data_IF_230969416698
#
_entry.id   IF_230969416698
#
_cell.length_a   1.000
_cell.length_b   1.000
_cell.length_c   1.000
_cell.angle_alpha   90.00
_cell.angle_beta   90.00
_cell.angle_gamma   90.00
#
_symmetry.space_group_name_H-M   'P 1'
#
loop_
_entity.id
_entity.type
_entity.pdbx_description
1 polymer ?
#
# COMPACT_ATOMS: atom_id res chain seq x y z
N UNK A 1 6.62 -18.45 -13.12
CA UNK A 1 5.54 -17.89 -12.36
C UNK A 1 4.19 -18.29 -12.85
N UNK A 2 3.23 -19.49 -12.24
CA UNK A 2 1.92 -19.63 -12.17
C UNK A 2 0.84 -18.19 -12.19
N UNK A 3 0.42 -18.24 -13.20
CA UNK A 3 -0.72 -17.31 -13.05
C UNK A 3 -2.40 -17.55 -13.48
N UNK A 4 -2.96 -17.76 -11.92
CA UNK A 4 -4.17 -18.47 -12.30
C UNK A 4 -5.58 -17.29 -12.48
N UNK A 5 -6.24 -17.39 -13.82
CA UNK A 5 -7.18 -16.49 -13.22
C UNK A 5 -8.76 -16.71 -12.67
N UNK A 6 -9.23 -15.62 -12.10
CA UNK A 6 -10.09 -16.10 -11.48
C UNK A 6 -11.69 -14.73 -11.86
N UNK A 7 -12.63 -15.51 -12.76
CA UNK A 7 -13.89 -14.65 -13.07
C UNK A 7 -14.72 -13.83 -12.26
N UNK A 8 -14.12 -13.60 -10.89
CA UNK A 8 -14.91 -12.71 -10.39
C UNK A 8 -14.16 -12.82 -8.76
N UNK A 9 -14.56 -11.69 -7.68
CA UNK A 9 -13.62 -11.55 -6.15
C UNK A 9 -14.03 -12.83 -5.17
N UNK A 10 -15.61 -13.51 -5.24
CA UNK A 10 -15.96 -14.40 -4.60
C UNK A 10 -15.11 -15.56 -4.85
N UNK A 11 -14.85 -15.80 -6.23
CA UNK A 11 -14.28 -16.89 -6.28
C UNK A 11 -12.61 -16.93 -5.92
N UNK A 12 -12.21 -15.63 -6.31
CA UNK A 12 -10.80 -14.76 -5.74
C UNK A 12 -10.71 -15.44 -4.11
N UNK A 13 -11.78 -14.62 -3.25
CA UNK A 13 -11.48 -14.84 -1.99
C UNK A 13 -11.23 -15.87 -1.42
N UNK A 14 -12.15 -17.25 -2.17
CA UNK A 14 -12.55 -18.39 -1.51
C UNK A 14 -10.90 -19.14 -1.78
N UNK A 15 -10.29 -18.83 -3.21
CA UNK A 15 -8.98 -19.21 -3.08
C UNK A 15 -8.29 -18.72 -1.80
N UNK A 16 -8.17 -17.74 -1.49
CA UNK A 16 -7.21 -17.40 -0.75
C UNK A 16 -7.58 -17.49 0.80
N UNK A 17 -9.04 -18.01 0.97
CA UNK A 17 -9.16 -18.51 2.40
C UNK A 17 -8.37 -20.49 2.28
N UNK A 18 -8.78 -21.19 1.11
CA UNK A 18 -7.54 -22.02 0.82
C UNK A 18 -6.24 -22.46 1.10
N UNK A 19 -5.55 -21.20 0.27
CA UNK A 19 -3.88 -21.28 0.48
C UNK A 19 -3.85 -20.75 1.72
N UNK A 20 -4.85 -20.02 2.46
CA UNK A 20 -4.46 -20.04 4.44
C UNK A 20 -4.58 -21.51 5.04
N UNK A 21 -4.98 -22.11 4.25
CA UNK A 21 -5.22 -23.21 5.08
C UNK A 21 -4.04 -24.09 5.22
N UNK A 22 -2.55 -23.88 4.39
CA UNK A 22 -1.32 -24.47 4.31
C UNK A 22 -0.33 -23.00 4.60
N UNK A 23 -0.53 -22.21 3.95
CA UNK A 23 0.06 -20.86 4.71
C UNK A 23 -0.58 -20.17 6.28
N UNK A 24 0.21 -19.56 6.84
CA UNK A 24 0.31 -18.46 7.70
C UNK A 24 -0.27 -16.92 7.26
N UNK A 25 0.63 -16.49 6.51
CA UNK A 25 0.06 -15.42 5.46
C UNK A 25 0.17 -15.10 3.97
N UNK A 26 -0.72 -14.54 3.64
CA UNK A 26 -0.95 -14.11 2.13
C UNK A 26 -0.26 -12.64 2.13
N UNK A 27 0.46 -12.28 1.12
CA UNK A 27 0.61 -10.50 0.64
C UNK A 27 0.61 -11.01 -0.42
N UNK A 28 -0.16 -9.45 -0.92
CA UNK A 28 -1.12 -9.29 -2.32
C UNK A 28 -0.33 -7.93 -2.51
N UNK A 29 0.60 -8.02 -3.90
CA UNK A 29 0.52 -6.13 -4.27
C UNK A 29 -0.37 -6.26 -5.03
N UNK A 30 -0.82 -4.92 -5.72
CA UNK A 30 -1.48 -4.94 -6.46
C UNK A 30 -1.54 -3.16 -6.67
N UNK A 31 -1.84 -2.51 -7.94
CA UNK A 31 -1.87 -1.33 -8.70
C UNK A 31 -3.21 -0.43 -7.63
N UNK A 32 -3.77 1.01 -7.51
CA UNK A 32 -4.83 1.45 -6.51
C UNK A 32 -5.50 0.74 -8.40
N UNK A 33 -6.81 1.16 -7.84
CA UNK A 33 -7.87 0.04 -9.07
C UNK A 33 -7.99 -0.89 -9.48
N UNK A 34 -7.43 -1.76 -9.02
CA UNK A 34 -7.45 -3.03 -8.91
C UNK A 34 -8.30 -4.04 -8.26
N UNK A 35 -8.74 -3.40 -7.28
CA UNK A 35 -10.02 -3.52 -6.42
C UNK A 35 -9.63 -4.29 -5.03
N UNK A 36 -8.33 -3.91 -4.52
CA UNK A 36 -8.03 -4.65 -3.15
C UNK A 36 -9.40 -4.57 -1.75
N UNK A 37 -9.84 -2.74 -1.78
CA UNK A 37 -10.99 -2.70 -1.29
C UNK A 37 -11.98 -3.71 -1.08
N UNK A 38 -12.16 -3.83 -2.70
CA UNK A 38 -13.40 -4.75 -2.63
C UNK A 38 -13.18 -6.26 -2.43
N UNK A 39 -12.21 -6.85 -2.81
CA UNK A 39 -11.61 -7.82 -2.53
C UNK A 39 -11.28 -8.32 -0.56
N UNK A 40 -10.75 -6.94 -0.07
CA UNK A 40 -11.02 -7.55 1.41
C UNK A 40 -12.49 -7.43 1.68
N UNK A 41 -13.33 -6.59 1.54
CA UNK A 41 -15.00 -6.82 1.80
C UNK A 41 -15.54 -8.08 1.45
N UNK A 42 -15.41 -8.57 0.49
CA UNK A 42 -15.69 -9.97 -0.17
C UNK A 42 -15.25 -11.24 0.95
N UNK A 43 -13.67 -11.17 0.92
CA UNK A 43 -13.28 -11.91 1.58
C UNK A 43 -13.99 -12.40 3.41
N UNK A 44 -14.30 -10.96 3.87
CA UNK A 44 -14.48 -10.54 5.10
C UNK A 44 -16.29 -11.12 5.28
N UNK A 45 -17.07 -10.72 3.79
CA UNK A 45 -18.26 -11.03 3.87
C UNK A 45 -18.33 -12.59 3.80
N UNK A 46 -17.72 -13.35 3.13
CA UNK A 46 -17.41 -14.90 3.24
C UNK A 46 -17.92 -15.73 4.24
N UNK A 47 -17.01 -15.05 5.70
CA UNK A 47 -17.40 -15.93 6.67
C UNK A 47 -18.44 -15.22 7.52
N UNK A 48 -19.18 -14.20 7.27
CA UNK A 48 -20.51 -13.75 7.65
C UNK A 48 -21.49 -14.84 7.02
N UNK A 49 -21.41 -14.92 5.82
CA UNK A 49 -22.22 -15.49 5.06
C UNK A 49 -22.26 -17.30 5.61
N UNK A 50 -21.21 -17.80 6.07
CA UNK A 50 -21.02 -19.01 6.61
C UNK A 50 -21.24 -18.78 8.46
N UNK A 51 -22.07 -17.98 8.71
CA UNK A 51 -22.54 -17.73 10.25
C UNK A 51 -20.89 -17.16 11.19
N UNK A 52 -20.00 -17.18 10.55
CA UNK A 52 -19.01 -16.65 11.51
C UNK A 52 -17.99 -15.51 11.42
N UNK A 53 -18.75 -14.56 12.27
CA UNK A 53 -17.45 -13.44 11.88
C UNK A 53 -16.34 -13.53 12.34
N UNK A 54 -15.53 -13.79 11.20
CA UNK A 54 -14.01 -14.41 11.91
C UNK A 54 -13.27 -13.57 11.32
N UNK A 55 -13.09 -12.53 10.75
CA UNK A 55 -12.32 -11.65 10.13
C UNK A 55 -12.44 -10.37 10.58
N UNK A 56 -10.95 -9.78 11.74
CA UNK A 56 -10.59 -9.03 12.18
C UNK A 56 -9.93 -7.62 10.63
N UNK A 57 -10.62 -6.86 10.43
CA UNK A 57 -10.70 -5.80 8.87
C UNK A 57 -9.90 -4.97 9.26
N UNK A 58 -9.01 -4.69 8.85
CA UNK A 58 -8.41 -3.06 8.77
C UNK A 58 -8.26 -2.46 7.34
N UNK A 59 -8.63 -1.41 7.12
CA UNK A 59 -8.65 -0.06 6.00
C UNK A 59 -7.80 1.18 6.62
N UNK A 60 -6.86 1.91 5.40
CA UNK A 60 -6.46 3.03 6.32
C UNK A 60 -7.65 4.19 5.67
N UNK A 61 -8.46 3.85 4.82
CA UNK A 61 -9.27 4.78 5.17
C UNK A 61 -10.64 4.38 6.33
N UNK A 62 -10.23 4.47 7.45
CA UNK A 62 -10.84 4.08 8.94
C UNK A 62 -12.02 5.17 9.34
N UNK A 63 -12.96 6.23 7.67
CA UNK A 63 -14.19 6.77 8.22
C UNK A 63 -15.47 6.11 8.80
N UNK A 64 -15.11 4.95 8.83
CA UNK A 64 -16.37 3.84 9.14
C UNK A 64 -15.93 3.56 10.73
N UNK A 65 -14.66 4.28 11.50
CA UNK A 65 -14.20 3.66 12.31
C UNK A 65 -14.25 5.24 13.63
N UNK A 66 -13.30 5.71 12.78
CA UNK A 66 -13.10 7.24 13.59
C UNK A 66 -14.08 8.44 13.17
N UNK A 67 -14.30 9.51 13.55
CA UNK A 67 -14.87 10.68 12.73
C UNK A 67 -14.06 12.30 13.31
N UNK A 68 -13.78 12.53 12.65
CA UNK A 68 -13.57 14.02 13.39
C UNK A 68 -14.86 14.84 13.74
N UNK A 69 -15.09 15.79 14.60
CA UNK A 69 -15.65 16.65 15.15
C UNK A 69 -14.38 18.13 15.50
N UNK A 70 -14.67 18.87 14.45
CA UNK A 70 -13.51 20.00 14.42
C UNK A 70 -14.15 21.29 15.03
N UNK A 71 -15.40 21.11 16.06
CA UNK A 71 -15.99 22.18 16.28
C UNK A 71 -16.35 23.34 15.64
N UNK A 72 -16.91 23.57 14.53
CA UNK A 72 -16.74 24.65 13.55
C UNK A 72 -17.86 25.65 14.30
N UNK A 73 -18.50 25.50 15.01
CA UNK A 73 -18.78 27.17 15.86
C UNK A 73 -18.11 27.39 16.87
N UNK A 74 -17.52 26.86 17.77
CA UNK A 74 -16.20 27.32 19.18
C UNK A 74 -14.93 27.44 18.22
N UNK A 75 -14.38 26.46 17.57
CA UNK A 75 -13.27 26.37 17.35
C UNK A 75 -12.04 25.81 18.15
N UNK A 76 -12.67 25.86 19.08
CA UNK A 76 -11.80 25.54 20.31
C UNK A 76 -11.96 23.95 20.71
N UNK A 77 -12.74 23.13 20.15
CA UNK A 77 -12.71 21.67 20.74
C UNK A 77 -12.47 20.47 19.80
N UNK A 78 -11.23 20.28 19.22
CA UNK A 78 -11.19 19.24 17.96
C UNK A 78 -10.75 17.41 18.61
N UNK A 79 -11.97 16.99 18.79
CA UNK A 79 -12.05 15.81 18.98
C UNK A 79 -12.29 14.54 17.83
N UNK A 80 -11.58 13.32 17.70
CA UNK A 80 -11.27 11.66 16.79
C UNK A 80 -12.72 11.46 17.53
N UNK A 81 -14.10 11.36 17.29
CA UNK A 81 -15.05 10.30 17.82
C UNK A 81 -14.75 9.09 17.31
N UNK A 82 -15.28 8.02 18.52
CA UNK A 82 -15.11 6.23 17.91
C UNK A 82 -16.08 5.94 17.83
N UNK A 83 -16.27 5.27 16.90
CA UNK A 83 -17.80 4.57 16.11
C UNK A 83 -17.82 3.31 16.95
N UNK A 84 -18.41 3.58 18.41
CA UNK A 84 -19.00 2.22 18.69
C UNK A 84 -19.64 1.38 18.87
N UNK A 85 -20.33 1.10 17.76
CA UNK A 85 -21.21 0.41 16.88
C UNK A 85 -20.09 -0.89 16.02
N UNK A 86 -19.10 -0.71 15.74
CA UNK A 86 -17.84 -1.52 15.73
C UNK A 86 -17.54 -2.58 16.38
N UNK A 87 -17.32 -3.85 16.41
CA UNK A 87 -17.03 -4.73 17.22
C UNK A 87 -15.06 -4.58 17.36
N UNK A 88 -14.61 -3.60 16.52
CA UNK A 88 -13.54 -3.24 16.37
C UNK A 88 -12.98 -2.76 17.67
N UNK A 89 -14.00 -2.13 18.84
CA UNK A 89 -13.30 -1.70 19.87
C UNK A 89 -14.31 -1.93 20.98
N UNK A 90 -14.56 -3.16 20.71
CA UNK A 90 -15.17 -4.24 22.03
C UNK A 90 -14.31 -4.13 23.15
N UNK A 91 -14.56 -4.38 24.17
CA UNK A 91 -14.02 -3.93 25.62
C UNK A 91 -12.55 -3.08 25.82
N UNK A 92 -12.72 -1.55 25.13
CA UNK A 92 -11.55 -0.97 25.48
C UNK A 92 -11.39 -0.30 26.54
N UNK A 93 -12.33 -0.44 27.51
CA UNK A 93 -12.28 0.30 28.99
C UNK A 93 -11.60 -0.32 29.83
N UNK A 94 -11.68 -1.23 29.59
CA UNK A 94 -10.67 -2.67 30.51
C UNK A 94 -9.37 -2.71 29.99
N UNK A 95 -9.27 -2.70 28.90
CA UNK A 95 -8.12 -2.83 27.92
C UNK A 95 -7.02 -2.49 28.08
N UNK A 96 -7.08 -1.29 28.97
CA UNK A 96 -6.21 0.32 28.88
C UNK A 96 -5.40 0.73 27.87
N UNK A 97 -5.95 1.29 26.69
CA UNK A 97 -5.54 1.01 25.05
C UNK A 97 -4.61 1.97 25.70
N UNK A 98 -4.76 3.29 26.05
CA UNK A 98 -3.50 4.45 25.93
C UNK A 98 -2.67 4.14 26.80
N UNK A 99 -1.84 3.32 27.24
CA UNK A 99 -0.95 2.93 28.23
C UNK A 99 -0.45 1.61 26.98
N UNK A 100 -1.08 1.16 26.24
CA UNK A 100 -0.58 -0.01 25.13
C UNK A 100 0.03 0.46 24.01
N UNK A 101 -1.01 1.78 23.43
CA UNK A 101 -0.85 3.00 22.09
C UNK A 101 0.44 3.34 22.48
N UNK A 102 0.45 4.10 23.26
CA UNK A 102 1.69 5.02 23.43
C UNK A 102 3.13 4.64 23.07
N UNK A 103 3.31 3.27 23.83
CA UNK A 103 4.66 3.08 23.12
C UNK A 103 4.93 2.74 21.50
N UNK A 104 3.97 2.54 21.14
CA UNK A 104 4.17 2.42 19.37
C UNK A 104 3.71 3.50 18.79
N UNK A 105 2.80 4.87 19.58
CA UNK A 105 2.98 5.69 18.93
C UNK A 105 4.40 6.98 19.02
N UNK A 106 4.67 6.31 20.21
CA UNK A 106 5.83 7.47 20.51
C UNK A 106 7.33 6.95 19.54
N UNK A 107 7.20 6.21 19.02
CA UNK A 107 7.83 5.89 18.06
C UNK A 107 7.66 6.37 16.41
N UNK A 108 7.04 6.94 16.02
CA UNK A 108 6.52 7.87 14.96
C UNK A 108 6.18 9.04 15.24
N UNK A 109 5.70 9.78 15.93
CA UNK A 109 5.29 11.02 16.60
C UNK A 109 5.37 11.61 17.78
N UNK A 110 5.38 12.80 17.91
CA UNK A 110 5.91 13.85 18.68
C UNK A 110 4.49 14.18 19.62
N UNK A 111 3.11 13.80 19.22
CA UNK A 111 2.00 14.12 20.08
C UNK A 111 2.02 13.27 20.86
N UNK A 112 1.06 13.77 22.00
CA UNK A 112 0.22 12.08 22.82
C UNK A 112 -1.60 12.45 22.92
N UNK A 113 -1.74 11.68 23.40
CA UNK A 113 -3.32 11.57 23.15
C UNK A 113 -4.11 11.31 24.51
N UNK A 114 -5.32 11.37 24.59
CA UNK A 114 -6.25 10.92 25.86
C UNK A 114 -7.55 10.43 24.93
N UNK A 115 -8.06 9.09 26.14
CA UNK A 115 -8.94 8.81 25.09
C UNK A 115 -10.36 9.42 26.50
N UNK A 116 -11.30 9.31 26.22
CA UNK A 116 -12.74 9.78 26.76
C UNK A 116 -13.72 8.19 26.89
N UNK A 117 -13.69 7.60 27.45
CA UNK A 117 -14.50 6.21 27.20
C UNK A 117 -15.85 6.64 27.27
N UNK A 118 -16.55 7.28 28.18
CA UNK A 118 -18.15 8.04 28.29
C UNK A 118 -18.03 8.74 26.90
N UNK A 119 -17.49 9.83 26.58
CA UNK A 119 -17.82 10.46 25.09
C UNK A 119 -17.57 9.81 23.90
N UNK A 120 -16.46 8.63 24.19
CA UNK A 120 -15.57 8.29 23.24
C UNK A 120 -15.01 8.87 22.38
N UNK A 121 -14.80 9.98 22.44
CA UNK A 121 -13.93 10.64 22.46
C UNK A 121 -12.06 10.47 22.39
N UNK A 122 -11.37 10.68 21.28
CA UNK A 122 -10.46 11.05 21.64
C UNK A 122 -9.49 12.64 20.96
N UNK A 123 -8.16 12.95 22.28
CA UNK A 123 -8.13 14.21 22.12
C UNK A 123 -6.71 13.86 21.96
N UNK A 124 -5.93 14.72 21.17
CA UNK A 124 -4.64 15.13 21.16
C UNK A 124 -3.98 16.51 21.78
N UNK A 125 -2.99 16.14 22.23
CA UNK A 125 -2.19 17.31 22.96
C UNK A 125 -0.50 16.91 22.12
N UNK A 126 -0.05 18.14 23.08
CA UNK A 126 1.77 18.34 22.07
C UNK A 126 2.51 19.37 22.96
N UNK A 127 3.75 18.72 23.09
CA UNK A 127 4.86 19.44 24.33
C UNK A 127 5.17 20.46 23.16
N UNK A 128 5.41 21.79 23.41
CA UNK A 128 5.98 22.81 22.75
C UNK A 128 6.88 23.77 23.31
N UNK A 129 8.20 23.54 22.73
CA UNK A 129 8.94 24.88 24.21
C UNK A 129 8.11 26.36 23.47
N UNK A 130 8.50 26.75 24.94
CA UNK A 130 7.83 28.40 24.88
C UNK A 130 9.14 29.13 25.49
N UNK A 131 9.06 30.45 24.72
CA UNK A 131 10.05 31.11 25.50
C UNK A 131 9.78 31.53 26.95
N UNK A 132 9.81 32.09 28.03
CA UNK A 132 9.21 32.98 29.01
C UNK A 132 10.10 34.00 29.60
N UNK A 133 9.93 34.61 30.27
CA UNK A 133 11.24 35.62 31.13
C UNK A 133 12.32 35.02 31.88
N UNK A 134 11.75 34.07 32.12
CA UNK A 134 12.91 32.78 33.12
C UNK A 134 13.36 32.45 32.23
N UNK A 135 13.07 32.01 31.25
CA UNK A 135 14.02 31.39 30.14
C UNK A 135 13.27 29.98 29.32
N UNK A 136 13.28 29.23 28.68
CA UNK A 136 13.07 28.33 27.40
C UNK A 136 11.84 27.61 28.51
N UNK A 137 11.07 26.95 28.60
CA UNK A 137 10.19 26.04 29.49
C UNK A 137 9.27 25.15 28.06
N UNK A 138 8.57 23.94 28.73
CA UNK A 138 7.56 23.22 28.16
C UNK A 138 6.25 23.41 28.32
N UNK A 139 5.36 23.74 27.67
CA UNK A 139 3.95 23.65 27.19
C UNK A 139 3.40 22.63 26.73
N UNK A 140 2.35 21.81 27.51
CA UNK A 140 1.26 21.74 26.71
C UNK A 140 0.25 22.37 26.29
N UNK A 141 -0.22 22.02 24.76
CA UNK A 141 -1.00 22.21 24.48
C UNK A 141 -1.79 21.37 23.87
N UNK A 142 -2.99 21.56 24.54
CA UNK A 142 -4.43 20.38 24.52
C UNK A 142 -5.59 20.87 22.64
N UNK A 143 -6.07 19.72 23.27
CA UNK A 143 -6.78 20.16 21.70
C UNK A 143 -6.33 20.49 20.33
N UNK A 144 -5.42 19.83 19.99
CA UNK A 144 -4.46 20.17 18.78
C UNK A 144 -5.46 19.37 17.66
N UNK A 145 -5.51 19.94 16.32
CA UNK A 145 -5.66 18.72 15.51
C UNK A 145 -4.30 18.22 14.71
N UNK A 146 -4.17 17.08 14.78
CA UNK A 146 -3.47 16.33 14.16
C UNK A 146 -3.16 16.78 12.82
N UNK A 147 -2.11 16.21 11.95
CA UNK A 147 -2.49 16.05 10.54
C UNK A 147 -2.28 15.02 10.03
N UNK A 148 -3.51 14.94 8.26
CA UNK A 148 -3.73 13.51 8.16
C UNK A 148 -2.92 12.61 8.36
N UNK A 149 -1.96 12.49 8.13
CA UNK A 149 -0.28 11.68 8.26
C UNK A 149 -0.33 11.24 9.47
N UNK A 150 -0.15 12.11 10.31
CA UNK A 150 -0.11 12.06 12.06
C UNK A 150 -1.56 10.91 12.28
N UNK A 151 -2.91 11.19 12.04
CA UNK A 151 -3.97 10.64 12.49
C UNK A 151 -3.81 9.06 11.42
N UNK A 152 -3.49 8.94 10.66
CA UNK A 152 -3.29 7.93 9.78
C UNK A 152 -2.14 7.11 10.90
N UNK A 153 -1.21 7.31 11.30
CA UNK A 153 -0.40 6.93 11.88
C UNK A 153 -0.97 6.52 13.80
N UNK A 154 -1.71 7.31 14.40
CA UNK A 154 -2.42 6.80 15.16
C UNK A 154 -3.85 5.85 15.53
N UNK A 155 -4.21 5.96 14.30
CA UNK A 155 -5.19 4.94 13.81
C UNK A 155 -4.38 3.42 13.60
N UNK A 156 -3.32 3.46 13.45
CA UNK A 156 -2.37 2.56 12.55
C UNK A 156 -1.73 1.88 14.03
N UNK A 157 -1.32 2.56 14.97
CA UNK A 157 -1.00 2.25 16.11
C UNK A 157 -1.98 1.62 16.96
N UNK A 158 -3.10 1.95 17.00
CA UNK A 158 -4.70 1.65 18.01
C UNK A 158 -4.74 0.48 16.80
N UNK A 159 -4.64 0.16 15.90
CA UNK A 159 -4.72 -0.99 14.64
C UNK A 159 -3.80 -2.26 15.68
N UNK A 160 -2.55 -1.74 15.68
CA UNK A 160 -1.25 -2.99 16.07
C UNK A 160 -1.41 -3.28 17.40
N UNK A 161 -2.36 -2.52 18.31
CA UNK A 161 -2.49 -2.92 19.96
C UNK A 161 -3.78 -4.10 19.67
N UNK A 162 -4.80 -3.98 18.54
CA UNK A 162 -5.41 -4.85 18.80
C UNK A 162 -4.79 -6.23 17.86
N UNK A 163 -4.16 -6.05 17.35
CA UNK A 163 -3.31 -7.43 16.76
C UNK A 163 -2.69 -7.81 17.74
N UNK A 164 -1.84 -6.84 18.80
CA UNK A 164 -0.81 -7.47 19.96
C UNK A 164 -2.31 -8.30 21.15
N UNK A 165 -3.56 -7.34 21.46
CA UNK A 165 -4.46 -8.27 22.09
C UNK A 165 -4.84 -9.24 21.65
N UNK A 166 -5.03 -9.77 20.43
CA UNK A 166 -5.44 -10.82 19.44
C UNK A 166 -4.22 -12.30 19.60
N UNK A 167 -2.94 -11.52 19.89
CA UNK A 167 -1.96 -12.33 20.16
C UNK A 167 -1.57 -12.94 21.47
N UNK A 168 -2.12 -11.73 22.65
CA UNK A 168 -2.21 -12.08 24.17
C UNK A 168 -3.16 -12.73 24.12
N UNK A 169 -4.32 -13.61 22.96
CA UNK A 169 -5.14 -14.32 23.21
C UNK A 169 -6.19 -13.39 24.25
N UNK A 170 -6.62 -11.83 24.30
CA UNK A 170 -7.56 -11.38 25.00
C UNK A 170 -8.83 -12.00 24.66
N UNK A 171 -9.98 -12.25 25.65
CA UNK A 171 -11.66 -12.71 25.35
C UNK A 171 -11.96 -12.19 24.42
N UNK A 172 -12.00 -10.53 24.21
CA UNK A 172 -12.95 -9.93 23.30
C UNK A 172 -12.45 -10.39 21.81
N UNK A 173 -11.06 -10.64 21.44
CA UNK A 173 -11.05 -11.21 20.01
C UNK A 173 -10.82 -12.51 19.93
N UNK A 174 -11.23 -13.12 20.72
CA UNK A 174 -10.81 -14.93 20.46
C UNK A 174 -11.81 -15.76 19.27
N UNK A 175 -12.70 -14.56 18.76
CA UNK A 175 -13.40 -14.81 17.60
C UNK A 175 -12.62 -14.51 16.08
N UNK A 176 -11.06 -13.73 16.14
CA UNK A 176 -10.59 -13.93 15.39
C UNK A 176 -9.75 -15.10 14.82
N UNK A 177 -10.45 -15.55 13.41
CA UNK A 177 -9.35 -16.32 12.72
C UNK A 177 -8.56 -16.30 11.72
N UNK A 178 -9.05 -14.52 11.36
CA UNK A 178 -8.39 -14.06 10.15
C UNK A 178 -8.23 -12.62 10.52
N UNK A 179 -7.06 -11.68 9.75
CA UNK A 179 -6.71 -10.80 9.85
C UNK A 179 -6.52 -10.23 8.39
N UNK A 180 -7.59 -9.18 8.24
CA UNK A 180 -7.14 -8.91 6.68
C UNK A 180 -6.79 -7.47 7.12
N UNK A 181 -5.71 -6.28 6.09
CA UNK A 181 -5.02 -5.51 6.17
C UNK A 181 -4.96 -4.92 4.95
N UNK A 182 -5.65 -3.74 4.54
CA UNK A 182 -5.92 -3.83 2.95
C UNK A 182 -5.35 -1.98 3.53
N UNK A 183 -4.02 -1.74 2.80
CA UNK A 183 -3.38 -0.73 2.10
C UNK A 183 -3.42 0.39 3.10
N UNK A 184 -2.47 -0.46 4.31
CA UNK A 184 -2.55 0.41 5.73
C UNK A 184 -1.25 1.92 5.86
N UNK A 185 -0.94 1.92 4.56
CA UNK A 185 0.34 3.01 4.84
C UNK A 185 0.14 3.88 3.41
N UNK A 186 -1.23 4.66 3.00
CA UNK A 186 -1.34 5.13 1.52
C UNK A 186 -0.91 6.31 2.08
N UNK A 187 -0.25 6.89 2.65
CA UNK A 187 0.33 8.48 3.22
C UNK A 187 1.83 8.43 3.91
N UNK A 188 1.99 6.84 3.92
CA UNK A 188 3.44 7.67 4.95
C UNK A 188 4.94 7.70 4.12
N UNK A 189 5.62 8.30 3.84
CA UNK A 189 7.08 8.12 3.70
C UNK A 189 7.84 6.68 3.71
N UNK A 190 9.12 6.70 3.01
CA UNK A 190 9.93 5.26 2.82
C UNK A 190 10.65 5.03 3.98
N UNK A 191 10.91 5.77 4.91
CA UNK A 191 11.37 5.36 6.24
C UNK A 191 10.56 4.74 7.09
N UNK A 192 9.30 5.70 6.95
CA UNK A 192 7.77 5.39 8.01
C UNK A 192 7.28 3.92 7.75
N UNK A 193 7.17 3.55 6.37
CA UNK A 193 7.03 2.06 6.11
C UNK A 193 7.94 1.42 6.20
N UNK A 194 8.77 1.75 6.00
CA UNK A 194 9.76 0.42 6.41
C UNK A 194 9.54 0.12 8.12
N UNK A 195 9.72 1.08 8.49
CA UNK A 195 9.49 1.15 10.22
C UNK A 195 8.08 0.28 10.32
N UNK A 196 7.16 0.28 9.94
CA UNK A 196 5.90 0.14 10.23
C UNK A 196 5.65 -1.51 9.77
N UNK A 197 6.26 -1.34 8.48
CA UNK A 197 5.92 -3.01 8.13
C UNK A 197 6.63 -4.12 9.01
N UNK A 198 8.26 -3.77 9.55
CA UNK A 198 8.78 -4.26 10.73
C UNK A 198 7.97 -4.74 11.21
N UNK A 199 7.81 -3.27 11.99
CA UNK A 199 6.15 -3.82 13.63
C UNK A 199 5.64 -4.68 13.12
N UNK A 200 4.99 -4.85 11.87
CA UNK A 200 3.85 -5.46 11.69
C UNK A 200 4.08 -6.93 11.50
N UNK A 201 5.34 -7.41 10.95
CA UNK A 201 6.14 -8.42 10.60
C UNK A 201 6.33 -9.15 12.01
N UNK A 202 6.95 -8.10 13.23
CA UNK A 202 7.39 -8.88 14.54
C UNK A 202 6.23 -9.60 15.19
N UNK A 203 4.93 -8.30 15.11
CA UNK A 203 3.63 -9.24 15.81
C UNK A 203 3.00 -9.86 15.42
N UNK A 204 2.75 -10.02 13.99
CA UNK A 204 2.34 -11.01 13.48
C UNK A 204 3.06 -12.87 13.07
N UNK A 205 4.63 -12.53 13.60
CA UNK A 205 5.40 -13.58 13.71
C UNK A 205 4.56 -14.27 15.35
N UNK A 206 4.20 -13.52 15.89
CA UNK A 206 4.02 -14.21 17.43
C UNK A 206 2.66 -14.74 17.43
N UNK A 207 1.56 -14.35 16.21
CA UNK A 207 0.36 -14.83 16.25
C UNK A 207 0.34 -16.70 15.79
N UNK A 208 -0.75 -17.21 16.98
CA UNK A 208 -0.99 -18.33 17.02
C UNK A 208 -2.22 -19.27 16.36
N UNK A 209 -2.34 -19.79 15.24
CA UNK A 209 -3.42 -20.05 14.80
C UNK A 209 -4.90 -19.23 13.88
N UNK A 210 -4.12 -17.56 13.98
CA UNK A 210 -4.55 -16.69 13.55
C UNK A 210 -3.60 -16.62 12.24
N UNK A 211 -4.23 -16.36 10.79
CA UNK A 211 -3.95 -16.19 9.55
C UNK A 211 -3.94 -14.65 9.02
N UNK A 212 -3.58 -14.47 7.94
CA UNK A 212 -3.49 -13.11 7.93
C UNK A 212 -3.43 -12.63 6.25
N UNK A 213 -4.23 -12.07 5.57
CA UNK A 213 -3.61 -11.46 4.51
C UNK A 213 -3.43 -9.60 4.84
N UNK A 214 -2.31 -9.39 3.59
CA UNK A 214 -1.98 -8.17 3.25
C UNK A 214 -2.24 -7.32 2.29
N UNK A 215 -3.02 -6.88 1.65
CA UNK A 215 -3.03 -5.99 0.43
C UNK A 215 -1.97 -4.77 0.64
N UNK A 216 -1.39 -4.29 -0.72
CA UNK A 216 -0.44 -3.26 -0.84
C UNK A 216 -0.48 -2.71 -1.97
N UNK A 217 0.16 -1.46 -2.40
CA UNK A 217 0.89 -0.46 -3.44
C UNK A 217 1.93 -0.86 -3.22
N UNK A 218 2.17 -0.53 -2.25
CA UNK A 218 3.23 0.74 -1.58
C UNK A 218 4.34 -0.93 -1.50
N UNK A 219 5.52 -0.85 -2.58
CA UNK A 219 6.91 -1.47 -2.55
C UNK A 219 7.49 -1.65 -1.64
N UNK A 220 8.03 -0.61 -1.19
CA UNK A 220 9.36 -1.32 -0.07
C UNK A 220 8.42 -2.11 1.26
N UNK A 221 7.26 -1.60 2.23
CA UNK A 221 6.19 -2.04 2.45
C UNK A 221 5.98 -3.40 2.54
N UNK A 222 5.84 -3.98 0.95
CA UNK A 222 5.36 -5.51 0.25
C UNK A 222 6.94 -6.06 0.68
N UNK A 223 8.14 -5.97 0.32
CA UNK A 223 9.62 -6.15 0.27
C UNK A 223 9.95 -6.53 1.51
N UNK A 224 9.30 -5.63 2.36
CA UNK A 224 10.20 -5.90 3.99
C UNK A 224 9.16 -7.10 4.08
N UNK A 225 8.18 -6.79 4.15
CA UNK A 225 6.84 -8.07 4.53
C UNK A 225 7.26 -9.29 4.04
N UNK A 226 7.73 -9.32 2.78
CA UNK A 226 8.30 -10.55 1.85
C UNK A 226 9.35 -11.11 2.63
N UNK A 227 10.50 -10.32 3.21
CA UNK A 227 11.73 -10.72 3.56
C UNK A 227 11.56 -11.46 5.16
N UNK A 228 10.76 -10.32 6.01
CA UNK A 228 10.49 -11.14 7.50
C UNK A 228 9.26 -12.23 7.62
N UNK A 229 8.62 -12.49 6.92
CA UNK A 229 7.25 -13.19 7.23
C UNK A 229 8.08 -14.47 6.44
N UNK A 230 8.11 -15.47 6.53
CA UNK A 230 7.95 -17.42 6.72
C UNK A 230 6.48 -17.51 6.50
N UNK A 231 6.45 -18.75 6.16
CA UNK A 231 5.25 -19.53 5.18
C UNK A 231 4.32 -18.56 4.97
N UNK A 232 5.12 -17.84 3.62
CA UNK A 232 3.79 -16.65 3.26
C UNK A 232 3.93 -17.06 1.36
N UNK A 233 2.37 -16.99 1.45
CA UNK A 233 2.83 -16.36 0.08
C UNK A 233 2.68 -15.35 -0.95
N UNK A 234 3.06 -14.98 -1.56
CA UNK A 234 3.73 -13.90 -2.10
C UNK A 234 2.66 -13.79 -3.51
N UNK A 235 2.37 -12.22 -3.68
CA UNK A 235 1.27 -12.73 -5.22
C UNK A 235 0.86 -11.02 -5.43
N UNK A 236 0.88 -10.85 -6.98
CA UNK A 236 1.10 -10.18 -7.50
C UNK A 236 -0.56 -10.18 -8.38
N UNK A 237 -1.59 -9.42 -7.97
CA UNK A 237 -2.87 -9.37 -8.07
C UNK A 237 -3.41 -8.05 -9.57
N UNK A 238 -3.80 -8.57 -10.62
CA UNK A 238 -3.85 -7.27 -11.31
C UNK A 238 -5.61 -8.10 -12.09
N UNK A 239 -6.19 -6.85 -12.93
CA UNK A 239 -6.92 -7.18 -13.63
C UNK A 239 -7.24 -7.01 -15.06
N UNK A 240 -7.43 -7.96 -15.72
CA UNK A 240 -7.39 -7.93 -17.14
C UNK A 240 -8.57 -6.77 -17.46
N UNK A 241 -8.59 -5.79 -17.86
CA UNK A 241 -9.65 -5.32 -18.76
C UNK A 241 -9.49 -5.80 -19.74
N UNK A 242 -9.81 -6.68 -20.80
CA UNK A 242 -10.52 -7.34 -21.91
C UNK A 242 -11.25 -8.69 -21.21
N UNK A 243 -10.89 -9.28 -20.77
CA UNK A 243 -11.63 -10.40 -20.21
C UNK A 243 -12.50 -9.83 -19.11
N UNK A 244 -12.31 -8.88 -18.23
CA UNK A 244 -12.83 -8.34 -16.87
C UNK A 244 -12.46 -9.39 -15.43
N UNK A 245 -11.33 -10.66 -15.61
CA UNK A 245 -11.03 -11.09 -14.94
C UNK A 245 -10.09 -10.99 -14.04
N UNK A 246 -9.75 -11.27 -12.98
CA UNK A 246 -8.97 -11.13 -11.83
C UNK A 246 -7.75 -12.09 -11.94
N UNK A 247 -6.12 -11.67 -12.34
CA UNK A 247 -5.23 -12.60 -12.41
C UNK A 247 -4.41 -12.51 -11.59
N UNK A 248 -4.37 -13.54 -10.67
CA UNK A 248 -3.65 -13.94 -9.29
C UNK A 248 -1.81 -14.55 -10.07
N UNK A 249 -0.65 -14.09 -9.55
CA UNK A 249 0.49 -14.09 -10.15
C UNK A 249 1.68 -14.27 -9.12
N UNK A 250 1.68 -15.87 -8.54
CA UNK A 250 2.93 -16.11 -7.78
C UNK A 250 3.42 -14.94 -7.84
N UNK A 251 4.63 -14.26 -7.22
CA UNK A 251 6.08 -13.71 -7.31
C UNK A 251 7.08 -14.76 -6.70
N UNK A 252 6.94 -16.11 -6.16
CA UNK A 252 7.88 -16.37 -5.73
C UNK A 252 8.74 -16.20 -4.18
N UNK A 253 9.99 -16.47 -4.65
CA UNK A 253 10.84 -15.90 -3.35
C UNK A 253 11.07 -14.71 -3.62
N UNK A 254 11.11 -13.89 -4.93
CA UNK A 254 11.57 -12.82 -5.53
C UNK A 254 10.97 -11.51 -5.11
N UNK A 255 12.16 -10.16 -4.46
CA UNK A 255 10.98 -9.58 -4.06
C UNK A 255 10.66 -9.06 -5.57
N UNK A 256 9.06 -8.35 -4.79
CA UNK A 256 8.93 -7.91 -5.88
C UNK A 256 9.30 -5.80 -6.37
N UNK A 257 9.49 -6.14 -7.91
CA UNK A 257 10.09 -4.64 -7.98
C UNK A 257 9.19 -4.05 -9.22
N UNK A 258 8.27 -2.72 -8.77
CA UNK A 258 7.56 -2.46 -9.59
C UNK A 258 8.05 -1.94 -10.81
N UNK A 259 8.97 -0.98 -11.01
CA UNK A 259 9.54 -0.87 -12.11
C UNK A 259 10.16 -2.24 -13.09
N UNK A 260 10.48 -2.62 -12.74
CA UNK A 260 10.82 -4.49 -13.26
C UNK A 260 9.86 -4.80 -13.59
N UNK A 261 8.29 -4.66 -13.14
CA UNK A 261 7.07 -5.33 -13.51
C UNK A 261 6.78 -4.44 -14.78
N UNK A 262 6.80 -2.85 -14.42
CA UNK A 262 6.51 -1.98 -15.56
C UNK A 262 6.67 -2.00 -16.35
N UNK A 263 8.57 -2.62 -16.64
CA UNK A 263 9.33 -2.96 -17.62
C UNK A 263 9.21 -4.17 -18.23
N UNK A 264 8.55 -5.15 -17.94
CA UNK A 264 8.13 -6.42 -17.98
C UNK A 264 6.71 -6.30 -18.99
N UNK A 265 5.55 -5.46 -18.84
CA UNK A 265 4.46 -4.76 -19.14
C UNK A 265 4.81 -4.03 -20.35
N UNK A 266 5.67 -3.03 -20.37
CA UNK A 266 5.93 -2.24 -21.73
C UNK A 266 6.54 -3.13 -22.82
N UNK A 267 7.76 -4.08 -22.13
CA UNK A 267 7.89 -4.90 -23.32
C UNK A 267 7.51 -5.82 -23.71
N UNK A 268 6.10 -6.45 -23.47
CA UNK A 268 5.25 -7.29 -23.71
C UNK A 268 4.19 -6.12 -24.81
N UNK A 269 3.65 -5.17 -24.34
CA UNK A 269 2.91 -4.17 -24.61
C UNK A 269 3.62 -4.06 -26.09
N UNK A 270 5.03 -3.73 -26.54
CA UNK A 270 5.66 -3.41 -27.60
C UNK A 270 5.89 -4.56 -28.79
N UNK A 271 6.18 -6.17 -27.71
CA UNK A 271 6.16 -6.90 -28.96
C UNK A 271 4.32 -7.38 -29.39
N UNK A 272 3.65 -6.83 -28.86
CA UNK A 272 2.41 -7.19 -29.22
C UNK A 272 1.20 -6.14 -29.98
N UNK A 273 2.31 -5.07 -30.09
CA UNK A 273 1.94 -3.77 -31.12
C UNK A 273 0.58 -2.51 -30.28
N UNK A 274 0.28 -3.24 -29.04
CA UNK A 274 -1.03 -2.98 -28.36
C UNK A 274 -0.29 -2.22 -27.56
N UNK A 275 0.43 -0.73 -28.08
CA UNK A 275 0.64 0.27 -27.22
C UNK A 275 -0.55 1.79 -27.35
N UNK A 276 -0.57 2.02 -26.11
CA UNK A 276 -1.21 3.06 -25.52
C UNK A 276 -0.56 4.57 -25.11
N UNK A 277 -0.98 5.70 -25.10
CA UNK A 277 -0.60 6.70 -24.56
C UNK A 277 0.14 6.75 -23.34
N UNK A 278 -0.86 5.73 -22.02
CA UNK A 278 -0.13 5.69 -20.96
C UNK A 278 0.97 4.78 -20.66
N UNK A 279 1.35 4.15 -21.82
CA UNK A 279 2.60 3.46 -22.02
C UNK A 279 4.22 4.40 -21.90
N UNK A 280 3.69 5.95 -22.25
CA UNK A 280 4.62 6.49 -22.23
C UNK A 280 4.97 7.07 -20.57
N UNK A 281 4.17 7.07 -19.90
CA UNK A 281 4.05 7.41 -18.66
C UNK A 281 4.68 6.79 -17.51
N UNK A 282 4.38 5.25 -18.00
CA UNK A 282 5.31 4.29 -17.47
C UNK A 282 6.50 4.19 -17.87
N UNK A 283 6.64 3.93 -19.03
CA UNK A 283 8.40 4.28 -19.25
C UNK A 283 8.86 5.68 -18.69
N UNK A 284 8.67 6.50 -19.02
CA UNK A 284 8.99 7.86 -18.26
C UNK A 284 9.39 7.53 -16.78
N UNK A 285 8.39 7.01 -15.94
CA UNK A 285 8.69 6.71 -14.50
C UNK A 285 9.27 5.71 -14.57
N UNK A 286 9.48 5.03 -15.29
CA UNK A 286 11.17 3.88 -15.13
C UNK A 286 12.21 4.93 -15.86
N UNK A 287 12.22 5.76 -16.64
CA UNK A 287 13.38 6.57 -16.86
C UNK A 287 13.82 7.49 -15.95
N UNK A 288 13.03 8.12 -15.28
CA UNK A 288 13.45 8.80 -13.92
C UNK A 288 13.92 8.54 -12.90
N UNK A 289 13.40 7.10 -12.39
CA UNK A 289 13.92 6.16 -11.55
C UNK A 289 15.00 5.54 -11.67
N UNK A 290 15.43 5.25 -12.91
CA UNK A 290 16.75 4.89 -13.38
C UNK A 290 17.93 6.32 -13.28
N UNK A 291 17.57 7.35 -13.64
CA UNK A 291 18.10 8.43 -13.59
C UNK A 291 18.78 8.84 -12.55
N UNK A 292 18.05 9.13 -11.47
CA UNK A 292 17.79 9.09 -9.70
C UNK A 292 18.80 8.31 -9.05
N UNK A 293 18.84 6.81 -9.44
CA UNK A 293 19.36 5.51 -9.22
C UNK A 293 20.80 6.33 -9.57
N UNK A 294 21.29 6.09 -10.95
CA UNK A 294 22.60 6.72 -11.50
C UNK A 294 23.05 7.90 -11.14
N UNK A 295 22.63 8.71 -10.24
CA UNK A 295 22.94 10.40 -9.92
C UNK A 295 22.99 10.84 -11.63
N UNK A 296 21.84 11.12 -12.40
CA UNK A 296 21.72 11.39 -13.59
C UNK A 296 20.43 12.99 -13.53
N UNK A 297 21.07 14.34 -13.81
CA UNK A 297 20.13 15.13 -13.68
C UNK A 297 19.04 14.84 -14.30
N UNK A 298 18.50 14.67 -14.95
CA UNK A 298 17.54 14.15 -15.91
C UNK A 298 17.53 13.24 -16.74
N UNK A 299 15.88 12.45 -16.97
CA UNK A 299 15.67 10.82 -17.06
C UNK A 299 16.10 11.21 -19.10
N UNK A 300 16.52 12.24 -19.57
CA UNK A 300 16.70 12.27 -20.72
C UNK A 300 18.12 11.80 -20.96
N UNK A 301 19.22 11.64 -19.89
CA UNK A 301 20.58 10.74 -19.89
C UNK A 301 20.31 9.62 -19.82
N UNK A 302 19.37 9.20 -20.27
CA UNK A 302 18.93 7.61 -20.01
C UNK A 302 18.50 7.46 -21.01
N UNK A 303 18.39 8.17 -22.07
CA UNK A 303 17.95 7.70 -23.70
C UNK A 303 19.16 7.63 -24.99
N UNK A 304 19.52 6.98 -25.03
CA UNK A 304 20.54 6.80 -26.33
C UNK A 304 19.93 7.56 -27.35
N UNK A 305 21.44 8.98 -27.75
CA UNK A 305 21.41 9.45 -28.91
C UNK A 305 21.33 8.81 -29.76
N UNK A 306 20.62 8.55 -30.81
CA UNK A 306 21.15 8.63 -32.49
C UNK A 306 21.32 9.16 -33.48
N UNK A 307 21.01 8.31 -34.37
CA UNK A 307 21.93 9.47 -35.97
C UNK A 307 20.26 9.89 -36.34
N UNK A 308 19.13 9.96 -36.24
CA UNK A 308 17.92 10.66 -36.00
C UNK A 308 17.84 11.67 -34.63
N UNK A 309 18.81 11.50 -33.83
CA UNK A 309 18.51 12.77 -32.75
C UNK A 309 19.69 12.42 -32.24
N UNK A 310 20.54 13.37 -32.48
CA UNK A 310 22.00 13.39 -32.02
C UNK A 310 21.80 13.98 -30.66
N UNK A 311 21.18 15.34 -30.32
CA UNK A 311 20.76 15.72 -29.54
C UNK A 311 20.06 15.25 -28.31
N UNK A 312 19.27 14.31 -28.65
CA UNK A 312 18.49 13.43 -27.38
C UNK A 312 17.18 14.04 -27.27
N UNK A 313 16.82 15.32 -27.96
CA UNK A 313 16.36 15.96 -27.36
C UNK A 313 14.84 15.47 -28.22
N UNK A 314 14.58 14.94 -29.36
CA UNK A 314 13.02 14.53 -30.12
C UNK A 314 12.61 13.57 -28.96
N UNK A 315 13.60 12.59 -28.99
CA UNK A 315 12.95 11.10 -27.78
C UNK A 315 12.76 12.14 -26.63
N UNK A 316 13.44 12.87 -25.88
CA UNK A 316 13.06 13.56 -24.79
C UNK A 316 11.65 14.28 -24.56
N UNK A 317 11.60 15.04 -25.86
CA UNK A 317 10.48 15.78 -26.17
C UNK A 317 8.87 14.66 -25.88
N UNK A 318 8.97 13.71 -26.97
CA UNK A 318 8.28 12.45 -27.56
C UNK A 318 7.46 12.46 -25.94
N UNK A 319 8.31 11.52 -25.10
CA UNK A 319 8.02 11.41 -23.63
C UNK A 319 7.55 11.88 -22.63
N UNK A 320 7.75 13.61 -23.04
CA UNK A 320 7.26 14.84 -22.45
C UNK A 320 6.12 15.17 -23.05
N UNK A 321 5.86 15.22 -24.09
CA UNK A 321 4.67 15.74 -24.64
C UNK A 321 3.86 15.09 -24.60
N UNK A 322 3.63 13.64 -24.49
CA UNK A 322 2.63 12.66 -24.89
C UNK A 322 2.14 12.63 -23.28
N UNK A 323 2.78 13.26 -22.15
CA UNK A 323 2.62 13.20 -20.91
C UNK A 323 1.53 14.25 -20.04
N UNK A 324 1.95 15.13 -20.90
CA UNK A 324 0.96 16.63 -20.85
C UNK A 324 -0.60 16.65 -21.66
N UNK A 325 -0.68 15.56 -22.58
CA UNK A 325 -1.82 15.25 -22.86
C UNK A 325 -2.92 14.67 -21.89
N UNK A 326 -4.63 15.39 -21.98
CA UNK A 326 -5.13 14.67 -21.10
C UNK A 326 -5.70 12.93 -21.49
N UNK A 327 -4.51 12.46 -20.85
CA UNK A 327 -4.85 10.85 -20.73
C UNK A 327 -5.45 10.24 -19.52
N UNK A 328 -6.75 10.47 -19.79
CA UNK A 328 -7.70 9.55 -19.31
C UNK A 328 -7.03 7.64 -18.77
N UNK A 329 -6.99 7.59 -18.13
CA UNK A 329 -6.54 5.87 -17.80
C UNK A 329 -8.19 5.08 -17.80
N UNK A 330 -9.09 5.97 -18.24
CA UNK A 330 -10.72 5.22 -18.00
C UNK A 330 -10.74 5.34 -19.80
N UNK A 331 -10.19 6.16 -20.34
CA UNK A 331 -10.61 6.10 -22.15
C UNK A 331 -8.54 5.77 -22.80
N UNK A 332 -8.17 4.64 -22.48
CA UNK A 332 -7.04 4.59 -23.11
C UNK A 332 -6.63 4.39 -25.23
N UNK A 333 -6.50 5.94 -25.15
CA UNK A 333 -5.61 6.14 -26.78
C UNK A 333 -4.72 4.78 -26.93
N UNK A 334 -4.87 4.21 -28.43
CA UNK A 334 -3.75 3.69 -28.93
C UNK A 334 -3.13 4.76 -29.30
N UNK A 335 -1.67 4.31 -29.48
CA UNK A 335 -0.85 5.59 -29.90
C UNK A 335 -0.82 5.35 -31.96
N UNK A 336 -0.19 6.47 -32.43
CA UNK A 336 -0.48 6.22 -33.80
C UNK A 336 1.03 5.37 -34.17
N UNK A 337 1.21 4.69 -35.17
CA UNK A 337 2.02 3.85 -35.83
C UNK A 337 3.66 4.73 -35.46
N UNK A 338 3.77 5.58 -36.15
CA UNK A 338 5.18 6.52 -35.79
C UNK A 338 5.34 6.57 -34.41
N UNK A 339 4.48 6.95 -33.34
CA UNK A 339 4.63 7.07 -31.83
C UNK A 339 4.93 5.50 -31.36
N UNK A 340 4.95 4.26 -31.98
CA UNK A 340 4.61 3.26 -31.71
C UNK A 340 6.08 2.98 -31.86
N UNK A 341 6.50 3.26 -32.98
CA UNK A 341 7.99 3.26 -33.71
C UNK A 341 8.83 3.51 -32.65
N UNK A 342 8.78 5.02 -32.19
CA UNK A 342 9.85 5.63 -31.14
C UNK A 342 9.49 4.70 -30.62
N UNK A 343 8.43 4.44 -29.73
CA UNK A 343 8.23 3.84 -28.25
C UNK A 343 9.23 2.90 -28.09
N UNK A 344 9.26 1.98 -29.32
CA UNK A 344 10.06 0.58 -29.06
C UNK A 344 11.27 0.81 -29.55
N UNK A 345 11.64 1.62 -30.11
CA UNK A 345 13.34 1.88 -30.16
C UNK A 345 13.49 2.74 -28.86
N UNK A 346 13.23 3.67 -28.41
CA UNK A 346 13.83 4.12 -27.04
C UNK A 346 14.01 3.19 -25.84
N UNK A 347 12.68 1.58 -25.80
CA UNK A 347 12.30 1.14 -24.40
C UNK A 347 13.33 0.02 -24.93
N UNK A 348 13.79 -0.25 -26.72
CA UNK A 348 14.72 -1.37 -26.78
C UNK A 348 16.23 -0.87 -26.18
N UNK A 349 16.66 0.62 -27.04
CA UNK A 349 17.92 1.15 -26.39
C UNK A 349 18.08 1.33 -24.71
N UNK A 350 17.12 1.40 -24.21
CA UNK A 350 16.83 1.51 -22.80
C UNK A 350 17.91 0.15 -21.85
N UNK A 351 16.93 -0.85 -22.75
CA UNK A 351 17.15 -2.38 -22.20
C UNK A 351 18.30 -2.83 -22.42
N UNK A 352 19.28 -2.73 -23.81
CA UNK A 352 20.54 -2.89 -24.49
C UNK A 352 21.18 -2.27 -23.72
N UNK A 353 21.12 -0.89 -22.86
CA UNK A 353 22.44 -0.27 -21.76
C UNK A 353 21.67 -0.42 -20.72
N UNK A 354 21.03 -1.09 -20.15
CA UNK A 354 20.81 -1.12 -18.84
C UNK A 354 20.31 -2.82 -18.47
N UNK A 355 21.24 -3.52 -17.83
CA UNK A 355 21.20 -4.90 -18.01
C UNK A 355 20.19 -5.31 -16.39
N UNK A 356 18.78 -5.52 -17.12
CA UNK A 356 17.79 -6.33 -16.09
C UNK A 356 18.10 -7.60 -16.22
N UNK A 357 17.50 -8.22 -14.77
CA UNK A 357 17.60 -9.73 -14.55
C UNK A 357 16.56 -10.63 -15.71
N UNK A 358 16.65 -11.34 -16.60
CA UNK A 358 15.94 -11.36 -17.80
C UNK A 358 14.86 -12.51 -17.54
N UNK A 359 15.08 -13.60 -16.32
CA UNK A 359 13.90 -14.21 -15.43
C UNK A 359 12.81 -13.25 -15.35
N UNK A 360 12.85 -11.92 -14.35
CA UNK A 360 11.80 -11.60 -14.33
C UNK A 360 11.41 -10.37 -15.60
N UNK A 361 11.89 -10.16 -16.58
CA UNK A 361 11.29 -9.87 -17.98
C UNK A 361 10.63 -10.65 -18.77
N UNK A 362 11.79 -11.89 -18.81
CA UNK A 362 11.01 -12.73 -20.11
C UNK A 362 9.88 -13.82 -19.71
N UNK A 363 9.08 -13.78 -18.36
CA UNK A 363 8.58 -14.65 -17.87
C UNK A 363 7.94 -15.53 -18.50
N UNK A 364 8.81 -16.72 -19.48
CA UNK A 364 7.96 -17.99 -19.56
C UNK A 364 9.16 -19.60 -19.38
N UNK A 365 9.86 -19.23 -19.25
CA UNK A 365 11.32 -20.51 -19.42
C UNK A 365 12.64 -19.58 -18.24
N UNK A 366 11.99 -19.12 -16.96
CA UNK A 366 13.88 -19.47 -16.10
C UNK A 366 13.13 -20.82 -14.84
N UNK A 367 13.56 -21.98 -15.53
CA UNK A 367 13.81 -23.06 -14.25
C UNK A 367 14.72 -23.11 -14.05
#
# INVERSE_FOLDING_TARGET
MSAKPFANLDKLAKHLRQELESKNHVLLYAYNGTGKTRLSMTFKDAGKREGTRDTLYFNAYTEDLFTWDNDLEGDSERVLKINAASRFFAGLEELEMENRIRPFLHRYCDFDFSIDYEQRTIRFSREVQVQTDEGPTTATIDHIKVSRGEENIFIWCFFLVIIQLTVDGAEAYKWVKYIFIDDPISSLDDNNAIAVANHLAQLLKKLDGVKTIISTHHTLFFNVLCNELGKTTKCFLSKDKQSDQYILRNTGDTPFFQHVAALAELYKAGQNGRLYTYHFNMLRTILEKTASFHGFRKFSDCINQGDDDPDGILYARIVNILNHGNYSLFEPQEMLEENKAYFRKILSDFMGRYAFNPCLLYTSRCV
#
